data_IF_348287504204
#
_entry.id   IF_348287504204
#
_cell.length_a   1.000
_cell.length_b   1.000
_cell.length_c   1.000
_cell.angle_alpha   90.00
_cell.angle_beta   90.00
_cell.angle_gamma   90.00
#
_symmetry.space_group_name_H-M   'P 1'
#
loop_
_entity.id
_entity.type
_entity.pdbx_description
1 polymer ?
#
# COMPACT_ATOMS: atom_id res chain seq x y z
N UNK A 1 -43.62 35.39 19.60
CA UNK A 1 -42.45 35.48 19.63
C UNK A 1 -41.93 33.73 19.71
N UNK A 2 -41.61 33.47 18.38
CA UNK A 2 -41.14 32.66 17.96
C UNK A 2 -39.84 32.28 17.42
N UNK A 3 -39.08 31.43 18.74
CA UNK A 3 -37.35 31.43 18.98
C UNK A 3 -37.23 30.20 17.66
N UNK A 4 -36.53 30.55 16.34
CA UNK A 4 -36.04 29.83 15.59
C UNK A 4 -34.22 29.61 15.83
N UNK A 5 -34.24 28.84 16.16
CA UNK A 5 -32.59 27.72 16.70
C UNK A 5 -32.17 27.45 15.23
N UNK A 6 -31.39 28.11 14.84
CA UNK A 6 -30.61 27.30 13.61
C UNK A 6 -29.19 27.19 13.65
N UNK A 7 -29.55 25.81 13.98
CA UNK A 7 -28.47 24.34 13.77
C UNK A 7 -27.53 25.23 12.41
N UNK A 8 -26.37 25.09 13.13
CA UNK A 8 -24.93 25.29 11.76
C UNK A 8 -24.52 23.87 11.91
N UNK A 9 -24.75 23.31 10.75
CA UNK A 9 -23.94 21.94 11.12
C UNK A 9 -22.60 22.05 10.54
N UNK A 10 -21.46 21.72 11.66
CA UNK A 10 -20.27 22.01 11.27
C UNK A 10 -19.45 20.60 10.91
N UNK A 11 -19.65 20.06 9.49
CA UNK A 11 -19.40 18.78 9.68
C UNK A 11 -18.32 18.73 7.92
N UNK A 12 -18.09 19.98 7.89
CA UNK A 12 -17.16 20.55 6.76
C UNK A 12 -15.71 20.34 7.53
N UNK A 13 -15.04 20.61 8.80
CA UNK A 13 -13.87 21.09 9.21
C UNK A 13 -13.10 19.77 9.55
N UNK A 14 -13.79 18.48 9.91
CA UNK A 14 -12.96 16.98 10.15
C UNK A 14 -12.65 17.06 9.09
N UNK A 15 -13.28 16.62 7.89
CA UNK A 15 -12.83 15.76 6.93
C UNK A 15 -12.10 16.70 6.18
N UNK A 16 -11.42 17.91 6.34
CA UNK A 16 -10.24 18.63 5.72
C UNK A 16 -8.83 18.25 6.25
N UNK A 17 -9.01 17.80 7.38
CA UNK A 17 -8.13 18.12 8.54
C UNK A 17 -7.79 16.20 8.30
N UNK A 18 -8.50 15.37 7.81
CA UNK A 18 -7.62 14.41 7.48
C UNK A 18 -7.40 14.06 6.41
N UNK A 19 -7.68 14.58 5.34
CA UNK A 19 -6.93 14.77 3.82
C UNK A 19 -5.72 15.19 3.78
N UNK A 20 -5.35 16.66 4.85
CA UNK A 20 -3.99 17.12 5.51
C UNK A 20 -3.40 16.46 6.01
N UNK A 21 -3.69 15.48 7.32
CA UNK A 21 -3.38 14.38 7.42
C UNK A 21 -2.66 13.31 6.98
N UNK A 22 -3.31 12.61 5.98
CA UNK A 22 -3.00 11.61 5.18
C UNK A 22 -2.14 11.91 3.95
N UNK A 23 -1.87 13.57 3.87
CA UNK A 23 -1.32 13.75 2.46
C UNK A 23 0.35 14.09 3.26
N UNK A 24 0.54 14.83 4.36
CA UNK A 24 1.08 14.69 5.41
C UNK A 24 1.89 13.70 5.68
N UNK A 25 1.38 12.60 6.20
CA UNK A 25 2.14 11.50 6.24
C UNK A 25 2.57 10.98 5.44
N UNK A 26 1.95 10.79 4.00
CA UNK A 26 2.22 10.09 2.52
C UNK A 26 4.05 10.86 2.48
N UNK A 27 3.62 12.19 2.27
CA UNK A 27 4.47 13.03 1.90
C UNK A 27 5.95 12.97 2.89
N UNK A 28 6.00 12.96 4.26
CA UNK A 28 7.02 12.36 4.98
C UNK A 28 7.87 10.82 4.94
N UNK A 29 6.54 10.05 4.25
CA UNK A 29 7.08 8.71 4.02
C UNK A 29 8.11 8.50 2.50
N UNK A 30 7.37 9.15 1.87
CA UNK A 30 7.86 9.60 0.33
C UNK A 30 9.52 10.03 0.23
N UNK A 31 9.19 11.00 0.98
CA UNK A 31 10.66 12.03 1.62
C UNK A 31 11.74 11.04 1.61
N UNK A 32 11.58 10.53 2.67
CA UNK A 32 12.15 10.12 3.89
C UNK A 32 12.69 8.40 3.05
N UNK A 33 11.86 7.77 2.14
CA UNK A 33 12.61 6.91 1.18
C UNK A 33 13.07 7.19 -0.03
N UNK A 34 13.02 8.60 -0.28
CA UNK A 34 13.51 9.30 -1.70
C UNK A 34 14.91 10.19 -1.17
N UNK A 35 15.39 10.21 0.06
CA UNK A 35 16.23 10.31 0.44
C UNK A 35 17.85 8.91 0.49
N UNK A 36 17.12 8.17 0.94
CA UNK A 36 17.56 6.76 0.78
C UNK A 36 18.37 6.25 -0.38
N UNK A 37 17.24 6.48 -1.38
CA UNK A 37 17.38 6.40 -2.77
C UNK A 37 19.10 6.31 -3.58
N UNK A 38 19.04 7.78 -3.57
CA UNK A 38 20.39 7.96 -4.09
C UNK A 38 21.80 7.50 -3.45
N UNK A 39 22.14 6.87 -2.20
CA UNK A 39 22.85 6.92 -0.76
C UNK A 39 23.86 5.46 -2.34
N UNK A 40 24.50 5.89 -2.59
CA UNK A 40 25.61 4.83 -3.73
C UNK A 40 26.37 4.14 -3.35
N UNK A 41 26.94 4.52 -2.09
CA UNK A 41 27.74 3.96 -0.88
C UNK A 41 27.18 2.78 -0.11
N UNK A 42 25.49 2.62 0.19
CA UNK A 42 24.83 2.20 0.96
C UNK A 42 24.68 0.76 0.44
N UNK A 43 24.80 -0.50 0.63
CA UNK A 43 24.63 -1.39 0.17
C UNK A 43 22.85 -1.83 -0.06
N UNK A 44 22.55 -2.93 -1.40
CA UNK A 44 21.36 -2.79 -1.66
C UNK A 44 20.50 -3.28 -0.50
N UNK A 45 21.07 -3.83 0.21
CA UNK A 45 20.41 -5.34 0.98
C UNK A 45 19.95 -3.98 2.34
N UNK A 46 21.18 -3.06 2.42
CA UNK A 46 20.79 -2.17 3.89
C UNK A 46 19.61 -1.18 3.26
N UNK A 47 19.64 -0.59 2.33
CA UNK A 47 18.98 -0.07 1.43
C UNK A 47 17.60 -0.48 1.96
N UNK A 48 16.87 -1.66 1.13
CA UNK A 48 16.09 -2.46 1.21
C UNK A 48 15.24 -2.23 2.99
N UNK A 49 16.23 -3.01 3.76
CA UNK A 49 15.69 -2.69 5.05
C UNK A 49 15.59 -1.40 6.04
N UNK A 50 16.13 -0.44 5.51
CA UNK A 50 16.00 0.89 6.26
C UNK A 50 14.56 1.64 5.58
N UNK A 51 14.39 1.06 3.76
CA UNK A 51 12.53 1.78 3.55
C UNK A 51 11.96 0.77 4.09
N UNK A 52 11.69 -0.48 4.58
CA UNK A 52 11.20 -1.41 5.14
C UNK A 52 10.64 -0.87 6.71
N UNK A 53 12.09 -0.09 7.18
CA UNK A 53 11.69 0.07 8.40
C UNK A 53 10.74 1.99 8.12
N UNK A 54 11.04 2.28 6.90
CA UNK A 54 9.81 3.31 6.96
C UNK A 54 8.44 3.14 7.00
N UNK A 55 8.79 2.22 5.80
CA UNK A 55 7.37 2.00 4.61
C UNK A 55 6.29 0.96 6.27
N UNK A 56 6.75 -0.22 6.34
CA UNK A 56 5.81 -1.27 7.40
C UNK A 56 5.14 -0.50 8.49
N UNK A 57 5.41 0.74 8.93
CA UNK A 57 4.69 0.90 10.03
C UNK A 57 3.22 1.73 9.04
N UNK A 58 3.33 1.96 8.15
CA UNK A 58 2.58 2.97 7.27
C UNK A 58 1.25 1.70 6.75
N UNK A 59 1.91 0.37 6.05
CA UNK A 59 1.01 -0.43 5.72
C UNK A 59 0.35 -1.56 6.24
N UNK A 60 -0.63 -1.76 5.50
CA UNK A 60 -1.40 -2.84 6.74
C UNK A 60 -1.38 -4.26 5.73
N UNK A 61 -0.20 -4.77 5.56
CA UNK A 61 -0.09 -5.88 5.18
C UNK A 61 -0.68 -7.40 4.96
N UNK A 62 -1.07 -7.33 6.43
CA UNK A 62 -1.92 -8.13 6.80
C UNK A 62 -3.14 -8.29 6.27
N UNK A 63 -4.19 -7.11 5.60
CA UNK A 63 -5.51 -6.96 5.38
C UNK A 63 -5.29 -6.94 3.89
N UNK A 64 -3.61 -6.14 3.52
CA UNK A 64 -3.59 -6.29 2.26
C UNK A 64 -3.53 -8.12 1.45
N UNK A 65 -2.65 -9.25 1.85
CA UNK A 65 -2.91 -10.11 2.31
C UNK A 65 -4.12 -10.79 2.51
N UNK A 66 -5.32 -10.70 2.91
CA UNK A 66 -6.11 -10.92 3.47
C UNK A 66 -7.18 -10.74 2.10
N UNK A 67 -7.02 -9.44 1.84
CA UNK A 67 -7.62 -8.86 0.31
C UNK A 67 -7.67 -9.79 -0.79
N UNK A 68 -6.30 -9.89 -1.24
CA UNK A 68 -6.35 -10.78 -1.80
C UNK A 68 -6.69 -11.95 -2.36
N UNK A 69 -7.06 -12.87 -1.30
CA UNK A 69 -7.68 -14.01 -1.11
C UNK A 69 -9.41 -13.75 -1.39
N UNK A 70 -9.69 -12.57 -0.43
CA UNK A 70 -11.06 -12.59 -0.53
C UNK A 70 -11.44 -13.50 1.17
N UNK A 71 -12.53 -13.31 0.91
CA UNK A 71 -13.43 -13.83 2.29
C UNK A 71 -13.29 -15.59 2.41
N UNK A 72 -13.28 -16.23 1.15
CA UNK A 72 -13.31 -17.36 1.10
C UNK A 72 -12.07 -18.02 1.31
N UNK A 73 -11.11 -17.67 -0.07
CA UNK A 73 -9.86 -17.96 0.50
C UNK A 73 -9.04 -17.87 1.52
N UNK A 74 -9.32 -17.15 2.16
CA UNK A 74 -8.76 -16.73 3.78
C UNK A 74 -9.50 -17.39 4.45
N UNK A 75 -10.76 -17.92 4.80
CA UNK A 75 -11.25 -18.53 5.44
C UNK A 75 -10.65 -19.96 5.10
N UNK A 76 -10.70 -20.73 3.91
CA UNK A 76 -9.88 -21.83 3.93
C UNK A 76 -8.57 -22.24 4.77
N UNK A 77 -7.81 -21.08 4.78
CA UNK A 77 -6.53 -21.35 5.38
C UNK A 77 -6.86 -21.37 7.06
N UNK A 78 -5.98 -22.02 7.72
CA UNK A 78 -5.74 -22.06 8.95
C UNK A 78 -4.33 -20.95 9.89
N UNK A 79 -4.46 -20.61 11.04
CA UNK A 79 -3.69 -19.67 11.47
C UNK A 79 -2.24 -19.61 11.26
N UNK A 80 -2.13 -21.09 10.79
CA UNK A 80 -0.72 -20.97 10.95
C UNK A 80 0.19 -20.92 9.13
N UNK A 81 -1.23 -20.99 8.41
CA UNK A 81 -1.32 -21.06 6.74
C UNK A 81 -1.21 -19.44 6.49
N UNK A 82 -2.40 -18.63 6.87
CA UNK A 82 -2.92 -17.16 7.07
C UNK A 82 -1.49 -16.75 7.62
N UNK A 83 -0.40 -16.95 8.47
CA UNK A 83 0.64 -16.14 8.95
C UNK A 83 1.91 -16.58 8.14
N UNK A 84 1.91 -17.52 7.33
CA UNK A 84 2.90 -17.87 6.14
C UNK A 84 2.53 -17.09 5.15
N UNK A 85 1.15 -17.19 4.49
CA UNK A 85 0.61 -16.38 3.08
C UNK A 85 1.34 -15.19 3.64
N UNK A 86 1.20 -14.58 4.88
CA UNK A 86 0.79 -12.69 4.86
C UNK A 86 2.64 -12.84 4.59
N UNK A 87 3.63 -13.49 5.19
CA UNK A 87 5.15 -13.50 4.71
C UNK A 87 5.31 -13.54 3.71
N UNK A 88 4.80 -14.84 3.26
CA UNK A 88 5.30 -15.13 1.61
C UNK A 88 4.83 -13.84 0.57
N UNK A 89 3.43 -13.32 0.71
CA UNK A 89 2.87 -12.16 0.26
C UNK A 89 4.02 -11.26 0.24
N UNK A 90 4.18 -10.86 1.84
CA UNK A 90 5.53 -9.36 1.54
C UNK A 90 6.78 -9.11 1.35
N UNK A 91 7.10 -10.47 1.46
CA UNK A 91 8.33 -10.91 0.31
C UNK A 91 8.02 -10.84 -1.01
N UNK A 92 7.43 -11.07 -1.64
CA UNK A 92 7.00 -11.18 -3.24
C UNK A 92 6.79 -9.58 -3.55
N UNK A 93 6.01 -8.90 -2.92
CA UNK A 93 5.90 -7.21 -2.98
C UNK A 93 7.29 -7.12 -2.85
N UNK A 94 8.44 -7.34 -1.99
CA UNK A 94 9.60 -6.71 -1.83
C UNK A 94 10.69 -6.96 -2.76
N UNK A 95 10.32 -8.66 -3.40
CA UNK A 95 10.91 -9.16 -4.63
C UNK A 95 10.65 -7.94 -6.25
N UNK A 96 9.29 -7.49 -6.07
CA UNK A 96 8.66 -7.34 -7.30
C UNK A 96 8.80 -5.71 -7.19
N UNK A 97 8.76 -4.79 -6.51
CA UNK A 97 9.17 -3.53 -6.16
C UNK A 97 10.43 -3.13 -5.49
N UNK A 98 10.95 -3.73 -4.55
CA UNK A 98 11.81 -3.15 -3.21
C UNK A 98 13.07 -3.40 -4.21
N UNK A 99 13.47 -4.21 -4.65
CA UNK A 99 14.84 -4.97 -4.96
C UNK A 99 15.17 -4.18 -6.54
N UNK A 100 13.84 -3.78 -6.83
CA UNK A 100 13.51 -2.57 -8.57
C UNK A 100 14.23 -1.42 -8.30
N UNK A 101 14.42 -0.87 -6.69
CA UNK A 101 13.97 0.52 -6.49
C UNK A 101 15.92 1.28 -6.78
N UNK A 102 16.79 0.33 -7.08
CA UNK A 102 18.00 0.91 -7.80
C UNK A 102 18.07 1.07 -8.88
N UNK A 103 16.81 1.24 -9.84
CA UNK A 103 16.35 1.86 -11.25
C UNK A 103 16.27 2.86 -10.75
N UNK A 104 15.80 3.60 -9.51
CA UNK A 104 15.01 4.78 -9.20
C UNK A 104 15.85 5.75 -8.99
N UNK A 105 16.76 6.75 -9.33
CA UNK A 105 18.08 7.70 -8.28
C UNK A 105 17.66 8.67 -8.90
N UNK A 106 16.89 9.58 -10.48
CA UNK A 106 16.54 10.77 -10.81
C UNK A 106 15.24 11.51 -11.00
N UNK A 107 14.05 10.77 -10.61
CA UNK A 107 13.17 10.54 -10.38
C UNK A 107 12.81 12.00 -9.28
N UNK A 108 11.40 12.74 -10.26
CA UNK A 108 11.03 13.93 -9.42
C UNK A 108 9.27 13.25 -8.79
N UNK A 109 9.13 13.43 -7.55
CA UNK A 109 7.51 12.96 -7.14
C UNK A 109 6.75 14.54 -7.13
N UNK A 110 6.12 14.73 -7.63
CA UNK A 110 4.94 15.28 -7.53
C UNK A 110 3.44 15.11 -6.28
N UNK A 111 3.23 15.51 -5.46
CA UNK A 111 2.40 15.39 -4.62
C UNK A 111 0.59 16.16 -5.56
N UNK A 112 -0.40 15.31 -5.38
CA UNK A 112 -1.29 15.68 -5.75
C UNK A 112 -2.08 15.63 -4.20
N UNK A 113 -3.42 16.49 -4.55
CA UNK A 113 -4.25 17.02 -3.32
C UNK A 113 -5.54 15.47 -2.96
N UNK A 114 -5.02 15.22 -1.57
CA UNK A 114 -6.09 13.74 -1.15
C UNK A 114 -7.43 14.21 -1.87
N UNK A 115 -8.24 13.10 -1.68
CA UNK A 115 -9.45 13.45 -1.76
C UNK A 115 -10.09 11.89 -1.21
N UNK A 116 -11.32 12.23 -0.68
CA UNK A 116 -12.21 11.17 -0.17
C UNK A 116 -12.86 10.37 -0.60
N UNK A 117 -13.20 8.79 -0.42
CA UNK A 117 -13.71 8.21 -0.99
C UNK A 117 -14.29 7.12 0.29
N UNK A 118 -15.43 7.62 0.74
CA UNK A 118 -16.48 7.14 1.48
C UNK A 118 -15.69 7.38 2.84
N UNK A 119 -15.36 6.22 3.68
CA UNK A 119 -14.76 6.69 5.24
C UNK A 119 -13.18 6.04 4.53
N UNK A 120 -12.16 6.84 3.67
CA UNK A 120 -11.26 6.30 3.11
C UNK A 120 -10.57 7.58 2.53
N UNK A 121 -9.38 7.25 2.32
CA UNK A 121 -8.55 8.85 1.48
C UNK A 121 -7.47 8.39 0.83
N UNK A 122 -7.64 8.80 -0.34
CA UNK A 122 -6.63 8.32 -1.40
C UNK A 122 -6.30 9.38 -1.70
N UNK A 123 -4.46 8.89 -1.42
CA UNK A 123 -3.64 9.95 -2.16
C UNK A 123 -2.43 9.54 -3.21
N UNK A 124 -2.18 10.62 -3.73
CA UNK A 124 -1.51 10.34 -5.24
C UNK A 124 -0.59 11.13 -5.26
N UNK A 125 0.39 10.45 -6.07
CA UNK A 125 1.94 11.16 -6.50
C UNK A 125 2.07 10.67 -7.63
N UNK A 126 2.39 11.55 -8.23
CA UNK A 126 3.55 11.43 -9.97
C UNK A 126 4.66 11.17 -9.88
N UNK A 127 5.37 9.91 -10.36
CA UNK A 127 6.60 9.65 -10.42
C UNK A 127 7.53 9.85 -11.65
N UNK A 128 7.74 11.52 -11.34
CA UNK A 128 8.16 11.75 -13.02
C UNK A 128 9.76 11.54 -13.52
N UNK A 129 9.61 10.72 -14.58
CA UNK A 129 11.25 9.95 -15.15
C UNK A 129 11.15 10.84 -16.03
N UNK A 130 12.45 10.63 -16.90
CA UNK A 130 13.05 11.01 -18.00
C UNK A 130 11.69 10.53 -19.16
N UNK A 131 11.67 9.62 -19.10
CA UNK A 131 11.25 9.21 -20.16
C UNK A 131 9.13 9.18 -20.12
N UNK A 132 8.79 8.87 -18.68
CA UNK A 132 7.65 8.84 -18.33
C UNK A 132 7.20 8.73 -16.95
N UNK A 133 5.71 9.91 -16.74
CA UNK A 133 5.12 9.71 -15.86
C UNK A 133 4.46 8.38 -15.13
N UNK A 134 4.25 8.08 -13.92
CA UNK A 134 4.02 7.12 -13.62
C UNK A 134 2.92 7.13 -12.07
N UNK A 135 1.43 7.21 -12.43
CA UNK A 135 0.59 7.64 -11.22
C UNK A 135 0.56 6.77 -10.21
N UNK A 136 0.98 6.90 -8.92
CA UNK A 136 0.80 6.36 -7.77
C UNK A 136 -0.02 6.56 -6.75
N UNK A 137 -1.72 6.20 -6.37
CA UNK A 137 -2.19 6.67 -5.50
C UNK A 137 -2.25 4.96 -4.38
N UNK A 138 -2.02 6.04 -3.06
CA UNK A 138 -1.65 5.25 -2.21
C UNK A 138 -3.82 4.97 -0.87
N UNK A 139 -4.26 4.23 -1.11
CA UNK A 139 -5.68 4.16 -0.48
C UNK A 139 -5.50 3.80 1.43
N UNK A 140 -5.64 4.78 1.77
CA UNK A 140 -5.91 4.44 3.16
C UNK A 140 -7.29 4.41 3.84
N UNK A 141 -7.25 3.45 4.78
CA UNK A 141 -8.35 3.50 5.99
C UNK A 141 -7.69 3.72 7.27
N UNK A 142 -8.78 4.71 8.19
CA UNK A 142 -8.52 4.71 9.57
C UNK A 142 -8.87 3.52 10.22
N UNK A 143 -7.43 3.11 11.14
CA UNK A 143 -7.34 1.45 12.23
C UNK A 143 -6.67 2.38 13.51
N UNK A 144 -7.66 1.75 14.42
CA UNK A 144 -7.46 2.15 15.60
C UNK A 144 -6.59 3.66 15.55
N UNK A 145 -7.50 4.64 14.95
CA UNK A 145 -7.17 6.07 15.30
C UNK A 145 -6.05 6.26 14.32
N UNK A 146 -5.04 5.69 13.78
CA UNK A 146 -3.72 5.70 12.95
C UNK A 146 -4.62 5.08 11.20
N UNK A 147 -3.42 6.17 10.16
CA UNK A 147 -4.13 5.74 8.80
C UNK A 147 -2.83 4.96 8.32
N UNK A 148 -3.37 3.97 7.93
CA UNK A 148 -2.83 2.45 7.14
C UNK A 148 -3.18 2.99 5.43
N UNK A 149 -2.22 2.04 4.88
CA UNK A 149 -2.57 1.61 3.55
C UNK A 149 -2.77 0.55 3.20
N UNK A 150 -3.75 0.33 2.83
CA UNK A 150 -4.54 -1.35 2.43
C UNK A 150 -4.10 -1.65 0.72
N UNK A 151 -3.94 -0.27 0.03
CA UNK A 151 -3.97 -0.85 -1.16
C UNK A 151 -2.97 0.29 -1.85
N UNK A 152 -2.31 -0.29 -3.11
CA UNK A 152 -1.76 0.79 -4.11
C UNK A 152 -2.05 0.19 -5.52
N UNK A 153 -2.58 1.34 -5.91
CA UNK A 153 -2.53 1.58 -7.31
C UNK A 153 -1.82 2.51 -8.29
N UNK A 154 -1.26 1.45 -9.64
CA UNK A 154 0.12 2.15 -10.63
C UNK A 154 -0.95 2.42 -11.80
N UNK A 155 -0.63 3.10 -11.88
CA UNK A 155 -1.35 3.85 -13.43
C UNK A 155 -3.19 2.92 -14.10
N UNK A 156 -3.68 3.14 -12.14
CA UNK A 156 -5.19 2.63 -12.06
C UNK A 156 -5.25 1.28 -12.38
N UNK A 157 -3.94 0.57 -11.99
CA UNK A 157 -4.12 -0.96 -11.36
C UNK A 157 -4.36 -1.44 -10.08
N UNK A 158 -4.68 -1.68 -9.84
CA UNK A 158 -4.77 -1.86 -8.19
C UNK A 158 -4.26 -3.02 -7.62
N UNK A 159 -2.98 -2.69 -7.04
CA UNK A 159 -2.06 -3.91 -6.41
C UNK A 159 -2.87 -5.71 -6.27
N UNK A 160 -3.58 -4.98 -5.13
CA UNK A 160 -4.44 -5.91 -4.62
C UNK A 160 -5.45 -6.85 -5.81
N UNK A 161 -6.38 -6.23 -6.44
CA UNK A 161 -6.84 -7.00 -7.86
C UNK A 161 -6.37 -7.56 -8.45
N UNK A 162 -4.92 -7.31 -8.76
CA UNK A 162 -3.82 -8.08 -9.42
C UNK A 162 -3.58 -8.96 -9.09
N UNK A 163 -3.16 -8.99 -7.69
CA UNK A 163 -2.86 -10.54 -7.27
C UNK A 163 -4.00 -11.38 -6.92
N UNK A 164 -5.23 -10.73 -6.53
CA UNK A 164 -6.52 -11.25 -5.99
C UNK A 164 -7.05 -11.83 -7.79
N UNK A 165 -6.82 -11.69 -8.73
CA UNK A 165 -6.94 -12.22 -10.17
C UNK A 165 -6.17 -13.17 -9.73
N UNK A 166 -4.63 -13.20 -10.18
CA UNK A 166 -4.03 -14.35 -9.83
C UNK A 166 -3.67 -15.43 -8.89
N UNK A 167 -3.86 -15.30 -7.64
CA UNK A 167 -4.13 -16.24 -6.83
C UNK A 167 -6.04 -17.04 -6.66
N UNK A 168 -6.92 -15.87 -7.46
CA UNK A 168 -8.34 -16.76 -8.05
C UNK A 168 -7.98 -17.96 -8.63
N UNK A 169 -7.01 -17.86 -9.64
CA UNK A 169 -6.37 -18.55 -10.66
C UNK A 169 -6.25 -19.65 -10.20
N UNK A 170 -5.13 -19.43 -9.45
CA UNK A 170 -4.17 -20.74 -8.88
C UNK A 170 -5.19 -21.38 -8.08
N UNK A 171 -6.21 -20.87 -6.97
CA UNK A 171 -6.95 -21.70 -6.21
C UNK A 171 -7.80 -22.12 -6.74
N UNK A 172 -8.61 -22.21 -8.12
CA UNK A 172 -9.63 -22.48 -9.00
C UNK A 172 -9.00 -23.84 -9.04
N UNK A 173 -8.33 -23.89 -9.61
CA UNK A 173 -7.22 -25.21 -10.12
C UNK A 173 -6.40 -26.42 -9.24
N UNK A 174 -6.42 -25.85 -8.32
CA UNK A 174 -5.66 -26.06 -7.46
C UNK A 174 -5.88 -25.85 -5.47
N UNK A 175 -5.32 -25.87 -4.69
CA UNK A 175 -5.35 -25.91 -3.23
C UNK A 175 -4.66 -24.58 -2.94
N UNK A 176 -4.81 -24.68 -1.13
CA UNK A 176 -4.27 -23.31 -0.39
C UNK A 176 -2.79 -23.77 -0.49
N UNK A 177 -2.39 -24.97 -0.50
CA UNK A 177 -0.96 -25.64 -0.52
C UNK A 177 -0.21 -25.14 -1.79
N UNK A 178 -1.10 -26.00 -2.72
CA UNK A 178 -0.37 -25.21 -4.28
C UNK A 178 0.03 -23.63 -3.89
N UNK A 179 -0.50 -22.74 -3.81
CA UNK A 179 -0.40 -21.43 -3.34
C UNK A 179 0.34 -21.07 -2.71
N UNK A 180 0.56 -21.90 -1.26
CA UNK A 180 1.76 -21.44 -0.61
C UNK A 180 3.01 -21.84 -1.58
N UNK A 181 3.31 -23.01 -1.92
CA UNK A 181 4.44 -23.56 -2.83
C UNK A 181 4.72 -22.68 -3.93
N UNK A 182 3.81 -22.21 -4.71
CA UNK A 182 3.78 -21.18 -5.94
C UNK A 182 4.80 -19.99 -5.46
N UNK A 183 4.00 -19.18 -4.04
CA UNK A 183 4.67 -18.04 -3.72
C UNK A 183 6.17 -18.30 -3.01
N UNK A 184 6.43 -19.60 -2.38
CA UNK A 184 7.66 -19.70 -1.81
C UNK A 184 8.78 -19.65 -3.23
N UNK A 185 8.62 -20.34 -4.09
CA UNK A 185 9.16 -20.30 -5.47
C UNK A 185 9.75 -18.95 -5.65
N UNK A 186 8.75 -18.29 -6.04
CA UNK A 186 8.55 -16.89 -6.46
C UNK A 186 9.30 -15.94 -5.41
N UNK A 187 9.34 -16.07 -4.15
CA UNK A 187 9.98 -14.97 -2.86
C UNK A 187 11.66 -15.31 -2.47
N UNK A 188 11.83 -16.57 -2.92
CA UNK A 188 13.58 -17.06 -3.06
C UNK A 188 14.59 -16.73 -3.91
N UNK A 189 13.95 -15.77 -5.23
CA UNK A 189 14.79 -15.20 -5.90
C UNK A 189 15.43 -14.32 -6.09
#
# INVERSE_FOLDING_TARGET
>A
MAMIVIGWLVSGSASAGQKEEVSALLQSRIDAVLAILPQKDMPQEEKNRKIMEIVEPVFDFALMAKLTLGKTGWQEMNDVQQKEFIDLFVARLKASYLDKSSLYSDEKVAYKPAVEAGDKIHAAIDVIGKEKTVEVVYKFYSSAGAWKIYDVEINGVSLIQSYKSQFTEILKNGTVANLLEELRKTSGN
#
